data_IF_902063030126
#
_entry.id   IF_902063030126
#
_cell.length_a   1.000
_cell.length_b   1.000
_cell.length_c   1.000
_cell.angle_alpha   90.00
_cell.angle_beta   90.00
_cell.angle_gamma   90.00
#
_symmetry.space_group_name_H-M   'P 1'
#
loop_
_entity.id
_entity.type
_entity.pdbx_description
1 polymer ?
#
# COMPACT_ATOMS: atom_id res chain seq x y z
N UNK A 1 21.34 -74.32 -38.11
CA UNK A 1 21.93 -73.05 -37.91
C UNK A 1 21.11 -71.71 -37.90
N UNK A 2 21.49 -70.47 -36.57
CA UNK A 2 21.30 -69.71 -35.96
C UNK A 2 20.37 -69.11 -36.86
N UNK A 3 18.88 -68.63 -37.39
CA UNK A 3 18.09 -67.41 -37.94
C UNK A 3 18.21 -66.31 -36.47
N UNK A 4 19.13 -65.56 -36.39
CA UNK A 4 18.95 -64.29 -35.81
C UNK A 4 18.03 -63.25 -36.10
N UNK A 5 16.77 -63.33 -34.74
CA UNK A 5 15.85 -62.55 -34.43
C UNK A 5 16.53 -60.98 -34.42
N UNK A 6 16.62 -60.27 -35.66
CA UNK A 6 17.06 -58.64 -35.33
C UNK A 6 15.56 -58.18 -35.03
N UNK A 7 15.99 -58.01 -33.31
CA UNK A 7 14.67 -57.02 -32.91
C UNK A 7 15.29 -55.61 -33.38
N UNK A 8 13.96 -54.89 -34.21
CA UNK A 8 14.08 -53.32 -34.53
C UNK A 8 13.58 -52.70 -33.63
N UNK A 9 14.70 -51.84 -33.31
CA UNK A 9 13.53 -50.48 -32.14
C UNK A 9 12.59 -50.16 -32.76
N UNK A 10 11.27 -50.73 -32.05
CA UNK A 10 10.46 -49.50 -32.17
C UNK A 10 10.49 -48.41 -31.74
N UNK A 11 10.21 -47.53 -32.93
CA UNK A 11 10.14 -46.46 -32.35
C UNK A 11 8.56 -46.12 -32.30
N UNK A 12 8.72 -46.12 -30.70
CA UNK A 12 7.22 -45.69 -30.11
C UNK A 12 6.67 -44.02 -31.06
N UNK A 13 5.79 -44.43 -32.35
CA UNK A 13 5.40 -42.94 -32.91
C UNK A 13 4.50 -42.59 -32.12
N UNK A 14 5.07 -41.88 -31.02
CA UNK A 14 4.12 -40.56 -30.49
C UNK A 14 3.34 -40.12 -31.10
N UNK A 15 2.12 -40.46 -30.28
CA UNK A 15 1.04 -39.27 -30.80
C UNK A 15 1.15 -38.18 -30.26
N UNK A 16 1.15 -37.70 -31.42
CA UNK A 16 1.39 -35.31 -30.65
C UNK A 16 0.64 -35.03 -29.75
N UNK A 17 -0.18 -35.67 -29.28
CA UNK A 17 -0.27 -35.48 -27.64
C UNK A 17 -0.01 -36.70 -26.73
N UNK A 18 0.71 -37.47 -26.43
CA UNK A 18 1.77 -38.12 -26.10
C UNK A 18 3.23 -37.38 -26.02
N UNK A 19 3.45 -36.70 -27.13
CA UNK A 19 4.61 -35.96 -26.83
C UNK A 19 4.18 -34.75 -26.09
N UNK A 20 3.06 -33.78 -26.33
CA UNK A 20 2.69 -32.84 -25.70
C UNK A 20 2.78 -32.72 -24.32
N UNK A 21 2.25 -34.08 -23.91
CA UNK A 21 2.15 -34.35 -22.27
C UNK A 21 3.59 -34.82 -22.09
N UNK A 22 4.41 -35.46 -22.42
CA UNK A 22 6.06 -35.85 -22.03
C UNK A 22 6.62 -34.39 -22.17
N UNK A 23 6.61 -33.87 -22.88
CA UNK A 23 7.27 -32.37 -22.87
C UNK A 23 6.48 -31.64 -21.75
N UNK A 24 5.14 -31.39 -21.51
CA UNK A 24 4.76 -30.44 -20.61
C UNK A 24 5.15 -31.19 -19.14
N UNK A 25 5.40 -32.42 -19.17
CA UNK A 25 5.91 -33.39 -17.87
C UNK A 25 7.34 -33.06 -17.48
N UNK A 26 8.17 -32.77 -18.45
CA UNK A 26 9.61 -32.80 -18.81
C UNK A 26 9.70 -30.81 -18.18
N UNK A 27 8.96 -30.41 -18.48
CA UNK A 27 9.22 -28.62 -18.33
C UNK A 27 8.69 -29.05 -16.78
N UNK A 28 7.72 -29.22 -16.59
CA UNK A 28 7.80 -28.93 -14.93
C UNK A 28 8.11 -30.03 -14.32
N UNK A 29 8.74 -31.30 -13.91
CA UNK A 29 10.33 -31.62 -13.46
C UNK A 29 10.90 -31.11 -13.43
N UNK A 30 11.59 -30.05 -14.71
CA UNK A 30 12.76 -29.20 -14.35
C UNK A 30 12.21 -27.79 -13.79
N UNK A 31 11.00 -27.44 -13.19
CA UNK A 31 10.87 -26.34 -12.70
C UNK A 31 11.01 -25.67 -13.58
N UNK A 32 11.10 -25.55 -14.95
CA UNK A 32 10.75 -24.30 -15.77
C UNK A 32 9.35 -23.76 -15.82
N UNK A 33 8.11 -24.34 -15.18
CA UNK A 33 6.71 -24.06 -15.50
C UNK A 33 6.69 -23.15 -14.19
N UNK A 34 7.49 -23.40 -12.96
CA UNK A 34 7.20 -22.52 -12.16
C UNK A 34 8.22 -21.30 -11.83
N UNK A 35 9.31 -21.63 -12.55
CA UNK A 35 9.96 -20.15 -13.00
C UNK A 35 9.84 -19.33 -14.05
N UNK A 36 8.46 -20.29 -14.94
CA UNK A 36 7.77 -19.09 -15.71
C UNK A 36 6.42 -17.94 -14.92
N UNK A 37 5.73 -19.07 -14.45
CA UNK A 37 5.29 -18.61 -13.44
C UNK A 37 5.42 -17.16 -12.80
N UNK A 38 6.68 -17.51 -11.65
CA UNK A 38 7.04 -16.90 -10.95
C UNK A 38 8.06 -15.57 -11.92
N UNK A 39 8.09 -15.49 -12.60
CA UNK A 39 8.64 -14.17 -13.71
C UNK A 39 7.18 -13.66 -14.09
N UNK A 40 5.83 -13.97 -14.50
CA UNK A 40 4.79 -13.96 -14.99
C UNK A 40 4.52 -13.11 -13.44
N UNK A 41 4.12 -13.76 -12.25
CA UNK A 41 3.94 -13.39 -10.73
C UNK A 41 4.84 -12.22 -10.89
N UNK A 42 5.90 -12.00 -10.68
CA UNK A 42 6.90 -10.45 -10.75
C UNK A 42 6.56 -9.35 -11.68
N UNK A 43 6.23 -10.07 -12.49
CA UNK A 43 6.08 -8.85 -13.64
C UNK A 43 4.03 -8.18 -13.57
N UNK A 44 3.55 -9.03 -12.87
CA UNK A 44 2.41 -8.46 -12.54
C UNK A 44 2.41 -7.67 -11.49
N UNK A 45 3.12 -7.89 -10.59
CA UNK A 45 3.26 -7.68 -9.73
C UNK A 45 3.89 -5.98 -9.98
N UNK A 46 4.72 -6.50 -10.44
CA UNK A 46 5.55 -4.93 -10.63
C UNK A 46 4.66 -3.70 -11.56
N UNK A 47 4.12 -4.62 -12.69
CA UNK A 47 2.79 -3.53 -13.60
C UNK A 47 1.77 -3.70 -12.67
N UNK A 48 1.47 -4.23 -11.44
CA UNK A 48 0.25 -3.61 -10.82
C UNK A 48 0.95 -2.85 -9.66
N UNK A 49 2.00 -2.81 -9.18
CA UNK A 49 2.70 -1.86 -7.96
C UNK A 49 2.97 -0.30 -9.12
N UNK A 50 3.22 -0.63 -9.85
CA UNK A 50 3.65 0.86 -11.11
C UNK A 50 2.48 1.26 -11.47
N UNK A 51 0.99 0.99 -11.64
CA UNK A 51 0.19 1.53 -12.00
C UNK A 51 -0.45 2.19 -11.11
N UNK A 52 -0.69 1.84 -9.42
CA UNK A 52 -1.38 1.84 -8.55
C UNK A 52 -0.31 3.37 -8.22
N UNK A 53 0.96 3.33 -8.67
CA UNK A 53 1.86 4.34 -8.58
C UNK A 53 2.22 5.24 -9.86
N UNK A 54 1.74 5.12 -10.89
CA UNK A 54 2.09 5.67 -12.25
C UNK A 54 0.62 6.38 -13.03
N UNK A 55 -0.28 5.77 -11.95
CA UNK A 55 -1.99 6.45 -12.57
C UNK A 55 -1.83 7.90 -11.63
N UNK A 56 -0.76 8.84 -12.51
CA UNK A 56 -0.84 10.38 -12.00
C UNK A 56 -1.27 10.90 -10.79
N UNK A 57 -0.46 10.10 -9.55
CA UNK A 57 -0.39 10.77 -8.61
C UNK A 57 0.98 10.36 -7.44
N UNK A 58 1.54 11.00 -8.75
CA UNK A 58 2.92 11.42 -8.34
C UNK A 58 1.90 12.82 -7.70
N UNK A 59 2.40 13.47 -6.11
CA UNK A 59 2.00 14.15 -5.41
C UNK A 59 2.77 15.46 -6.20
N UNK A 60 2.12 16.04 -6.97
CA UNK A 60 3.26 17.22 -8.08
C UNK A 60 4.11 17.17 -7.32
N UNK A 61 5.30 17.27 -6.86
CA UNK A 61 6.85 17.15 -6.44
C UNK A 61 6.98 18.71 -7.15
N UNK A 62 6.05 19.09 -6.44
CA UNK A 62 6.93 20.99 -5.93
C UNK A 62 7.62 20.57 -4.89
N UNK A 63 9.28 20.22 -5.51
CA UNK A 63 10.15 20.20 -4.59
C UNK A 63 10.34 21.53 -3.91
N UNK A 64 9.42 22.12 -2.97
CA UNK A 64 9.91 22.93 -2.35
C UNK A 64 9.32 22.11 -0.80
N UNK A 65 10.48 22.39 0.27
CA UNK A 65 10.58 21.26 1.55
C UNK A 65 9.70 21.90 2.08
N UNK A 66 8.59 22.70 2.11
CA UNK A 66 7.43 23.37 2.62
C UNK A 66 6.13 22.70 2.03
N UNK A 67 6.34 22.16 1.15
CA UNK A 67 5.08 21.96 0.41
C UNK A 67 4.55 19.93 1.03
N UNK A 68 6.24 19.57 1.55
CA UNK A 68 5.88 18.29 2.53
C UNK A 68 5.73 18.34 3.89
N UNK A 69 6.26 18.95 3.90
CA UNK A 69 5.36 19.78 5.57
C UNK A 69 4.00 19.75 5.33
N UNK A 70 3.89 21.18 4.74
CA UNK A 70 1.96 21.43 4.65
C UNK A 70 1.59 20.05 4.07
N UNK A 71 1.82 19.34 3.15
CA UNK A 71 0.76 17.95 2.78
C UNK A 71 0.50 17.36 4.31
N UNK A 72 2.09 17.35 4.47
CA UNK A 72 1.69 16.20 6.21
C UNK A 72 0.99 16.72 7.14
N UNK A 73 0.80 18.00 7.55
CA UNK A 73 -0.03 19.06 8.20
C UNK A 73 -1.47 19.08 7.90
N UNK A 74 -1.58 19.43 6.45
CA UNK A 74 -2.78 19.15 5.93
C UNK A 74 -3.66 17.85 6.50
N UNK A 75 -3.13 16.49 6.07
CA UNK A 75 -3.05 15.12 6.03
C UNK A 75 -3.57 14.57 7.07
N UNK A 76 -2.49 15.59 8.28
CA UNK A 76 -3.37 15.49 9.92
C UNK A 76 -4.02 15.96 10.48
N UNK A 77 -4.62 17.24 9.54
CA UNK A 77 -5.65 17.52 10.16
C UNK A 77 -6.71 17.17 9.34
N UNK A 78 -6.92 16.26 8.32
CA UNK A 78 -7.76 15.98 8.10
C UNK A 78 -8.06 14.52 8.34
N UNK A 79 -6.86 13.92 9.13
CA UNK A 79 -6.88 12.69 10.10
C UNK A 79 -7.30 12.78 11.25
N UNK A 80 -7.61 13.49 11.86
CA UNK A 80 -7.77 14.22 13.33
C UNK A 80 -9.27 14.36 13.36
N UNK A 81 -10.10 15.40 12.41
CA UNK A 81 -11.34 15.11 11.90
C UNK A 81 -12.00 14.10 11.67
N UNK A 82 -11.58 13.17 11.38
CA UNK A 82 -12.20 11.93 10.78
C UNK A 82 -12.13 11.39 12.19
N UNK A 83 -11.56 10.89 12.61
CA UNK A 83 -11.27 10.29 13.95
C UNK A 83 -11.99 11.00 14.55
N UNK A 84 -12.08 12.35 15.02
CA UNK A 84 -13.20 12.66 16.32
C UNK A 84 -14.59 12.71 15.63
N UNK A 85 -14.94 12.54 14.02
CA UNK A 85 -16.03 11.96 13.87
C UNK A 85 -16.51 10.59 14.28
N UNK A 86 -15.59 9.70 14.37
CA UNK A 86 -15.53 8.54 13.55
C UNK A 86 -15.97 7.90 12.84
N UNK A 87 -15.04 8.62 11.61
CA UNK A 87 -15.32 7.56 10.34
C UNK A 87 -14.31 6.48 10.41
N UNK A 88 -14.05 5.61 10.68
CA UNK A 88 -13.23 4.60 11.34
C UNK A 88 -13.07 3.96 9.77
N UNK A 89 -13.90 3.72 8.84
CA UNK A 89 -13.66 2.60 7.51
C UNK A 89 -12.44 3.82 6.88
N UNK A 90 -13.22 5.13 6.83
CA UNK A 90 -12.46 6.02 6.19
C UNK A 90 -11.28 6.28 6.62
N UNK A 91 -10.98 6.59 7.80
CA UNK A 91 -9.25 6.32 8.44
C UNK A 91 -8.64 5.48 8.06
N UNK A 92 -9.21 4.03 7.68
CA UNK A 92 -8.41 2.97 7.66
C UNK A 92 -7.91 2.98 6.24
N UNK A 93 -8.74 3.31 5.34
CA UNK A 93 -8.22 3.68 3.82
C UNK A 93 -7.35 4.79 3.79
N UNK A 94 -7.70 6.17 3.94
CA UNK A 94 -6.70 7.36 4.67
C UNK A 94 -5.90 7.20 4.94
N UNK A 95 -5.06 6.56 6.09
CA UNK A 95 -3.84 6.33 6.31
C UNK A 95 -2.74 5.60 5.59
N UNK A 96 -3.10 4.75 4.85
CA UNK A 96 -2.12 3.80 3.77
C UNK A 96 -2.03 4.41 2.28
N UNK A 97 -3.30 5.67 1.93
CA UNK A 97 -3.53 6.37 0.56
C UNK A 97 -2.42 7.57 1.11
N UNK A 98 -2.42 8.02 1.81
CA UNK A 98 -1.75 9.49 2.42
C UNK A 98 -0.33 9.46 2.59
N UNK A 99 -0.11 7.99 3.21
CA UNK A 99 1.29 7.81 3.53
C UNK A 99 1.58 8.54 4.82
N UNK A 100 0.65 8.74 5.69
CA UNK A 100 0.96 9.02 6.89
C UNK A 100 0.87 8.33 7.86
N UNK A 101 1.86 8.19 8.48
CA UNK A 101 1.75 6.89 9.60
C UNK A 101 1.19 7.64 10.67
N UNK A 102 0.47 6.88 11.74
CA UNK A 102 0.07 7.63 12.73
C UNK A 102 0.98 8.05 14.00
N UNK A 103 2.05 7.91 13.79
CA UNK A 103 3.09 8.26 14.50
C UNK A 103 3.84 9.77 13.92
N UNK A 104 3.41 9.92 12.90
CA UNK A 104 3.85 10.72 12.21
C UNK A 104 3.04 12.75 12.29
N UNK A 105 2.04 12.07 12.97
CA UNK A 105 0.83 13.54 13.05
C UNK A 105 1.56 14.45 14.05
N UNK A 106 1.11 15.57 13.01
CA UNK A 106 1.75 17.19 13.41
C UNK A 106 0.78 17.56 15.06
N UNK A 107 1.41 17.90 15.76
CA UNK A 107 0.65 17.92 17.38
C UNK A 107 0.53 19.48 17.26
N UNK A 108 -0.78 20.34 17.79
CA UNK A 108 -1.78 21.39 17.48
C UNK A 108 -0.35 22.50 17.39
N UNK A 109 0.89 22.23 18.37
CA UNK A 109 2.13 23.38 18.53
C UNK A 109 2.67 23.17 17.05
N UNK A 110 3.01 21.83 16.72
CA UNK A 110 3.29 21.84 15.59
C UNK A 110 2.60 22.51 13.93
N UNK A 111 1.28 22.71 13.99
CA UNK A 111 0.16 22.96 13.15
C UNK A 111 0.73 24.65 13.77
N UNK A 112 0.62 25.40 14.66
CA UNK A 112 0.93 26.59 14.90
C UNK A 112 2.29 27.14 14.73
N UNK A 113 3.19 26.58 14.69
CA UNK A 113 4.17 26.88 14.31
C UNK A 113 4.66 27.08 12.74
N UNK A 114 3.87 25.97 12.30
CA UNK A 114 4.27 26.20 10.33
C UNK A 114 3.32 27.30 10.03
N UNK A 115 2.39 27.53 10.18
CA UNK A 115 1.44 28.83 10.41
C UNK A 115 2.07 30.47 11.01
N UNK A 116 2.87 30.00 11.57
CA UNK A 116 3.97 31.11 12.08
C UNK A 116 3.04 32.05 12.65
N UNK A 117 2.17 31.26 13.90
CA UNK A 117 1.60 31.90 14.38
C UNK A 117 2.35 32.44 16.09
N UNK A 118 2.53 33.74 16.00
CA UNK A 118 3.67 34.01 17.30
C UNK A 118 3.32 33.47 18.95
N UNK A 119 4.20 32.37 19.57
CA UNK A 119 3.91 32.15 20.91
C UNK A 119 3.30 33.06 21.86
N UNK A 120 3.99 34.30 21.40
CA UNK A 120 3.78 35.64 22.50
C UNK A 120 2.05 35.97 22.60
N UNK A 121 1.90 35.75 21.51
CA UNK A 121 0.30 36.65 20.83
C UNK A 121 -0.84 35.60 21.77
N UNK A 122 -2.22 36.60 22.26
CA UNK A 122 -3.10 36.04 22.55
C UNK A 122 -4.16 34.97 21.70
N UNK A 123 -3.91 35.13 20.96
CA UNK A 123 -4.27 34.08 19.94
C UNK A 123 -3.36 32.79 19.95
N UNK A 124 -2.25 32.31 20.07
CA UNK A 124 -1.31 31.18 20.28
C UNK A 124 -2.01 30.37 21.86
N UNK A 125 -1.97 31.39 22.82
CA UNK A 125 -2.16 31.05 23.82
C UNK A 125 -4.01 30.60 24.35
N UNK A 126 -4.97 31.49 23.46
CA UNK A 126 -6.17 30.60 23.65
C UNK A 126 -6.33 29.23 22.77
N UNK A 127 -5.79 29.47 21.40
CA UNK A 127 -5.88 28.21 20.62
C UNK A 127 -5.70 26.64 21.23
N UNK A 128 -4.09 27.17 22.05
CA UNK A 128 -3.69 25.80 22.90
C UNK A 128 -4.17 25.64 24.00
N UNK A 129 -5.20 26.56 24.92
CA UNK A 129 -5.93 26.68 25.45
C UNK A 129 -7.15 25.97 25.63
N UNK A 130 -7.36 26.23 24.03
CA UNK A 130 -9.05 25.49 24.11
C UNK A 130 -9.00 24.11 23.30
N UNK A 131 -7.74 23.81 23.14
CA UNK A 131 -7.37 22.15 22.19
C UNK A 131 -7.21 21.04 23.39
N UNK A 132 -6.32 21.78 24.29
CA UNK A 132 -6.40 21.45 25.51
C UNK A 132 -7.67 20.78 26.73
N UNK A 133 -8.73 21.37 26.23
CA UNK A 133 -9.93 21.16 26.86
C UNK A 133 -10.75 20.37 26.05
N UNK A 134 -10.48 20.72 24.67
CA UNK A 134 -11.49 19.36 23.40
C UNK A 134 -10.89 18.05 23.57
N UNK A 135 -9.62 17.73 23.67
CA UNK A 135 -9.30 16.50 24.05
C UNK A 135 -9.97 15.52 25.44
N UNK A 136 -10.35 16.56 26.43
CA UNK A 136 -10.46 15.91 27.73
C UNK A 136 -12.35 16.30 27.01
N UNK A 137 -12.85 16.44 26.52
CA UNK A 137 -14.22 16.20 26.11
C UNK A 137 -14.36 15.47 24.64
N UNK A 138 -13.66 15.07 23.68
CA UNK A 138 -13.61 14.50 22.90
C UNK A 138 -13.23 12.45 23.44
N UNK A 139 -13.04 12.41 24.49
CA UNK A 139 -12.50 11.16 25.00
C UNK A 139 -13.68 10.93 25.69
N UNK A 140 -15.01 11.86 26.07
CA UNK A 140 -16.40 11.65 27.25
C UNK A 140 -17.34 11.33 25.46
N UNK A 141 -17.58 12.54 24.36
CA UNK A 141 -18.36 11.96 23.60
C UNK A 141 -18.38 10.42 23.23
N UNK A 142 -17.78 10.12 23.02
CA UNK A 142 -17.61 8.64 22.34
C UNK A 142 -17.81 7.36 23.07
N UNK A 143 -18.24 7.83 24.27
CA UNK A 143 -19.13 6.96 25.91
C UNK A 143 -20.37 6.76 25.53
N UNK A 144 -21.09 7.97 24.93
CA UNK A 144 -22.44 8.50 24.84
C UNK A 144 -22.91 7.64 23.64
N UNK A 145 -22.24 7.54 22.36
CA UNK A 145 -23.24 6.89 21.12
C UNK A 145 -23.10 5.30 21.14
N UNK A 146 -23.11 4.29 22.49
CA UNK A 146 -23.00 2.87 22.10
C UNK A 146 -24.01 2.41 22.86
N UNK A 147 -24.89 3.01 22.48
CA UNK A 147 -26.56 2.16 22.77
C UNK A 147 -26.92 1.27 21.08
#
# INVERSE_FOLDING_TARGET
TMAQSTMAPKCDVLSQDDLRKKLYQTFKDRGILDTLKTQLRNQLIHELMHPVLNGKLQPWSISVEGSSLLIGASNSLVADHLQRCGYEYSLSVFFPESGLAKEKMFTMQDLLQLIKINPASSLYKSLITRFDKENQKGRRSFHVCRE
#
